data_IF_702987965667
#
_entry.id   IF_702987965667
#
_cell.length_a   1.000
_cell.length_b   1.000
_cell.length_c   1.000
_cell.angle_alpha   90.00
_cell.angle_beta   90.00
_cell.angle_gamma   90.00
#
_symmetry.space_group_name_H-M   'P 1'
#
loop_
_entity.id
_entity.type
_entity.pdbx_description
1 polymer ?
#
# COMPACT_ATOMS: atom_id res chain seq x y z
N UNK A 1 34.40 -91.39 -11.86
CA UNK A 1 33.15 -90.82 -12.79
C UNK A 1 32.79 -89.68 -11.49
N UNK A 2 33.32 -88.56 -12.04
CA UNK A 2 32.22 -87.56 -13.01
C UNK A 2 31.46 -86.67 -11.65
N UNK A 3 30.87 -85.69 -11.02
CA UNK A 3 30.17 -85.42 -11.72
C UNK A 3 30.35 -83.76 -10.89
N UNK A 4 30.70 -82.73 -11.73
CA UNK A 4 30.77 -81.68 -11.64
C UNK A 4 29.75 -81.03 -11.05
N UNK A 5 29.31 -80.62 -9.87
CA UNK A 5 28.08 -79.49 -9.52
C UNK A 5 28.38 -78.22 -9.80
N UNK A 6 27.22 -77.74 -11.04
CA UNK A 6 27.09 -76.66 -11.16
C UNK A 6 26.73 -75.81 -10.02
N UNK A 7 27.21 -74.91 -9.30
CA UNK A 7 26.07 -74.01 -8.28
C UNK A 7 25.87 -72.74 -9.33
N UNK A 8 24.81 -72.82 -10.16
CA UNK A 8 24.20 -71.54 -10.57
C UNK A 8 23.69 -71.28 -9.00
N UNK A 9 23.97 -70.26 -8.07
CA UNK A 9 23.48 -69.63 -7.00
C UNK A 9 22.92 -67.91 -7.82
N UNK A 10 21.80 -67.78 -7.99
CA UNK A 10 21.46 -66.41 -8.08
C UNK A 10 22.17 -65.77 -7.67
N UNK A 11 23.46 -64.93 -8.35
CA UNK A 11 23.57 -63.49 -8.53
C UNK A 11 22.83 -62.28 -7.33
N UNK A 12 22.75 -62.54 -6.25
CA UNK A 12 22.39 -61.61 -4.96
C UNK A 12 22.80 -60.42 -6.03
N UNK A 13 22.66 -59.27 -6.71
CA UNK A 13 22.91 -58.22 -6.87
C UNK A 13 22.90 -57.81 -5.21
N UNK A 14 24.13 -57.24 -4.66
CA UNK A 14 24.44 -56.46 -3.41
C UNK A 14 24.21 -55.40 -4.10
N UNK A 15 23.41 -54.79 -3.88
CA UNK A 15 23.36 -53.13 -3.83
C UNK A 15 24.25 -52.41 -3.18
N UNK A 16 25.45 -52.21 -3.56
CA UNK A 16 26.47 -51.85 -3.60
C UNK A 16 25.99 -50.68 -2.55
N UNK A 17 26.29 -49.89 -1.11
CA UNK A 17 25.83 -49.04 -0.13
C UNK A 17 26.38 -47.63 -1.30
N UNK A 18 27.06 -47.83 -2.22
CA UNK A 18 27.52 -46.67 -2.93
C UNK A 18 26.17 -46.13 -3.49
N UNK A 19 25.25 -47.05 -4.38
CA UNK A 19 24.29 -46.32 -4.59
C UNK A 19 23.02 -46.15 -3.94
N UNK A 20 22.94 -46.28 -2.39
CA UNK A 20 22.03 -45.84 -1.98
C UNK A 20 22.30 -44.59 -1.64
N UNK A 21 24.07 -44.10 -0.90
CA UNK A 21 25.02 -43.20 -0.65
C UNK A 21 24.25 -41.52 -2.12
N UNK A 22 25.06 -42.62 -3.04
CA UNK A 22 24.61 -41.36 -4.36
C UNK A 22 23.24 -40.74 -4.61
N UNK A 23 22.36 -41.79 -4.22
CA UNK A 23 20.39 -41.58 -4.64
C UNK A 23 20.16 -40.51 -3.12
N UNK A 24 20.89 -40.47 -2.36
CA UNK A 24 20.63 -39.66 -1.02
C UNK A 24 20.98 -38.34 -1.47
N UNK A 25 22.60 -38.31 -1.59
CA UNK A 25 23.33 -37.26 -2.19
C UNK A 25 22.63 -36.65 -2.98
N UNK A 26 21.71 -36.91 -4.28
CA UNK A 26 20.94 -36.49 -5.17
C UNK A 26 19.60 -35.78 -4.64
N UNK A 27 18.65 -36.73 -3.79
CA UNK A 27 17.59 -35.99 -3.35
C UNK A 27 18.09 -34.86 -2.28
N UNK A 28 18.98 -34.71 -1.28
CA UNK A 28 19.68 -33.64 -0.46
C UNK A 28 19.84 -32.92 -1.29
N UNK A 29 20.74 -32.84 -2.33
CA UNK A 29 20.97 -31.58 -3.21
C UNK A 29 20.24 -31.01 -3.87
N UNK A 30 18.95 -31.92 -4.25
CA UNK A 30 17.82 -31.31 -4.83
C UNK A 30 16.62 -30.58 -4.13
N UNK A 31 16.45 -31.11 -2.84
CA UNK A 31 16.57 -30.08 -1.90
C UNK A 31 16.81 -28.96 -1.06
N UNK A 32 18.04 -28.92 -1.27
CA UNK A 32 19.10 -27.72 -0.97
C UNK A 32 18.95 -26.77 -1.88
N UNK A 33 18.72 -27.16 -3.09
CA UNK A 33 18.48 -26.19 -4.17
C UNK A 33 17.34 -25.46 -4.41
N UNK A 34 16.25 -26.41 -3.69
CA UNK A 34 14.61 -25.66 -3.71
C UNK A 34 14.84 -24.77 -2.73
N UNK A 35 15.60 -24.69 -1.48
CA UNK A 35 15.47 -23.63 -0.44
C UNK A 35 16.54 -22.58 -0.77
N UNK A 36 17.45 -23.07 -1.47
CA UNK A 36 17.88 -21.78 -2.16
C UNK A 36 17.41 -20.54 -3.27
N UNK A 37 16.52 -21.40 -4.29
CA UNK A 37 15.42 -20.88 -4.71
C UNK A 37 14.27 -19.96 -3.98
N UNK A 38 14.03 -20.37 -3.06
CA UNK A 38 13.61 -19.09 -1.99
C UNK A 38 13.98 -18.49 -1.57
N UNK A 39 15.06 -18.46 -0.81
CA UNK A 39 15.90 -17.73 -0.47
C UNK A 39 16.42 -16.60 -1.47
N UNK A 40 16.29 -16.46 -2.45
CA UNK A 40 17.13 -15.34 -3.53
C UNK A 40 16.03 -14.74 -3.88
N UNK A 41 14.00 -14.66 -3.98
CA UNK A 41 13.28 -14.01 -3.79
C UNK A 41 12.67 -13.31 -2.84
N UNK A 42 13.18 -13.63 -1.49
CA UNK A 42 12.41 -13.33 -0.34
C UNK A 42 13.25 -11.64 -0.33
N UNK A 43 14.31 -11.21 -0.62
CA UNK A 43 15.15 -10.00 -0.85
C UNK A 43 14.07 -9.15 -1.37
N UNK A 44 14.30 -9.69 -2.59
CA UNK A 44 13.50 -8.83 -3.64
C UNK A 44 12.27 -8.44 -4.02
N UNK A 45 11.41 -8.45 -2.98
CA UNK A 45 9.87 -8.68 -2.25
C UNK A 45 10.13 -7.17 -1.22
N UNK A 46 11.45 -7.37 -0.03
CA UNK A 46 11.35 -6.57 0.66
C UNK A 46 11.04 -5.26 0.28
N UNK A 47 12.15 -4.70 -1.01
CA UNK A 47 11.74 -3.15 -2.11
C UNK A 47 10.90 -2.94 -2.75
N UNK A 48 9.69 -3.94 -2.75
CA UNK A 48 8.15 -3.82 -3.23
C UNK A 48 7.60 -3.19 -1.89
N UNK A 49 7.40 -1.85 -1.91
CA UNK A 49 6.32 -1.40 -0.84
C UNK A 49 5.53 -2.02 -1.42
N UNK A 50 4.18 -2.73 -0.28
CA UNK A 50 2.99 -2.97 -0.64
C UNK A 50 2.48 -1.98 -1.31
N UNK A 51 1.77 -2.37 -2.60
CA UNK A 51 1.26 -1.21 -2.84
C UNK A 51 -0.25 -1.43 -2.33
N UNK A 52 -0.61 -0.50 -1.93
CA UNK A 52 -2.09 -0.59 -0.79
C UNK A 52 -3.06 -0.60 -1.83
N UNK A 53 -4.00 -1.86 -1.51
CA UNK A 53 -5.25 -1.93 -2.44
C UNK A 53 -6.12 -0.62 -2.45
N UNK A 54 -6.55 -0.41 -3.51
CA UNK A 54 -8.01 0.73 -3.51
C UNK A 54 -9.14 0.01 -4.02
N UNK A 55 -9.86 -0.33 -2.53
CA UNK A 55 -11.22 -0.42 -2.60
C UNK A 55 -12.51 0.57 -2.43
N UNK A 56 -13.57 0.18 -3.14
CA UNK A 56 -14.51 1.38 -2.30
C UNK A 56 -14.57 1.48 -1.09
N UNK A 57 -14.38 0.81 0.12
CA UNK A 57 -14.46 0.82 1.52
C UNK A 57 -13.27 1.00 2.01
N UNK A 58 -12.49 2.34 2.46
CA UNK A 58 -11.48 2.38 3.18
C UNK A 58 -11.66 3.14 4.11
N UNK A 59 -12.71 2.70 4.64
CA UNK A 59 -12.79 3.92 5.97
C UNK A 59 -12.10 3.37 7.14
N UNK A 60 -11.75 4.33 8.05
CA UNK A 60 -11.25 3.79 9.11
C UNK A 60 -9.91 3.38 9.21
N UNK A 61 -9.24 3.03 7.83
CA UNK A 61 -7.90 2.32 7.19
C UNK A 61 -6.71 3.54 7.92
N UNK A 62 -5.55 2.62 8.32
CA UNK A 62 -4.58 3.21 8.58
C UNK A 62 -3.39 3.32 7.39
N UNK A 63 -3.59 4.61 6.78
CA UNK A 63 -2.72 4.50 5.48
C UNK A 63 -1.68 6.02 5.52
N UNK A 64 -1.13 5.62 7.10
CA UNK A 64 -0.31 6.48 7.15
C UNK A 64 0.94 6.23 6.20
N UNK A 65 2.08 7.41 5.51
CA UNK A 65 2.83 7.34 4.68
C UNK A 65 2.76 6.40 3.54
N UNK A 66 1.48 6.46 3.20
CA UNK A 66 1.12 5.60 1.82
C UNK A 66 1.31 6.19 0.87
N UNK A 67 1.71 5.82 -0.33
CA UNK A 67 2.38 6.32 -1.68
C UNK A 67 0.60 6.05 -2.47
N UNK A 68 0.03 7.03 -3.04
CA UNK A 68 -1.02 7.26 -3.92
C UNK A 68 -0.60 8.01 -5.09
N UNK A 69 0.58 7.86 -5.78
CA UNK A 69 0.55 8.26 -6.73
C UNK A 69 -0.20 7.97 -8.81
N UNK A 70 -0.86 8.94 -8.99
CA UNK A 70 -1.64 9.08 -10.06
C UNK A 70 -2.97 8.07 -9.74
N UNK A 71 -3.01 7.51 -8.74
CA UNK A 71 -4.45 6.24 -8.38
C UNK A 71 -5.27 7.05 -8.68
N UNK A 72 -6.69 6.42 -8.71
CA UNK A 72 -7.70 6.48 -8.98
C UNK A 72 -8.64 6.14 -7.81
N UNK A 73 -9.16 7.35 -7.27
CA UNK A 73 -9.83 7.37 -5.95
C UNK A 73 -11.06 7.46 -6.15
N UNK A 74 -11.72 8.51 -6.84
CA UNK A 74 -12.94 8.62 -7.49
C UNK A 74 -13.97 7.88 -6.43
N UNK A 75 -14.94 8.44 -5.95
CA UNK A 75 -15.98 8.35 -4.89
C UNK A 75 -15.52 7.01 -4.06
N UNK A 76 -14.43 6.86 -3.70
CA UNK A 76 -13.94 6.11 -2.39
C UNK A 76 -14.32 6.26 -0.70
N UNK A 77 -14.53 5.45 -0.24
CA UNK A 77 -14.78 6.21 1.07
C UNK A 77 -13.42 6.07 1.70
N UNK A 78 -12.92 6.90 2.12
CA UNK A 78 -12.10 7.20 2.89
C UNK A 78 -12.40 7.86 4.36
N UNK A 79 -13.98 8.36 4.37
CA UNK A 79 -13.60 8.78 5.66
C UNK A 79 -13.46 8.20 6.93
N UNK A 80 -12.57 8.83 8.17
CA UNK A 80 -12.27 8.87 9.23
C UNK A 80 -11.00 7.63 9.37
N UNK A 81 -10.14 8.24 7.96
CA UNK A 81 -9.00 7.06 7.49
C UNK A 81 -7.87 8.12 8.27
N UNK A 82 -6.57 7.55 8.53
CA UNK A 82 -5.63 8.36 8.82
C UNK A 82 -4.26 8.51 7.54
N UNK A 83 -4.29 9.61 7.26
CA UNK A 83 -3.51 9.39 6.07
C UNK A 83 -2.42 10.48 6.36
N UNK A 84 -1.83 10.71 7.45
CA UNK A 84 -1.05 11.28 7.90
C UNK A 84 0.32 11.33 7.30
N UNK A 85 0.86 11.74 6.48
CA UNK A 85 2.32 11.99 5.31
C UNK A 85 1.67 11.25 4.45
N UNK A 86 1.04 10.57 3.71
CA UNK A 86 0.46 9.95 2.51
C UNK A 86 1.23 10.84 1.60
N UNK A 87 1.35 10.27 0.23
CA UNK A 87 1.88 10.98 -0.92
C UNK A 87 0.71 10.63 -1.94
N UNK A 88 -0.30 11.29 -2.35
CA UNK A 88 -1.04 11.27 -3.05
C UNK A 88 -1.15 12.17 -4.53
N UNK A 89 -0.18 12.72 -4.79
CA UNK A 89 0.64 13.41 -6.20
C UNK A 89 -0.17 12.83 -7.42
N UNK A 90 -0.87 13.65 -7.81
CA UNK A 90 -1.91 13.71 -9.37
C UNK A 90 -2.78 12.19 -9.46
N UNK A 91 -2.94 12.14 -7.91
CA UNK A 91 -4.38 11.24 -7.75
C UNK A 91 -5.49 12.21 -7.85
N UNK A 92 -6.68 11.32 -8.22
CA UNK A 92 -8.28 11.58 -8.87
C UNK A 92 -8.96 11.47 -7.18
N UNK A 93 -9.18 12.09 -6.28
CA UNK A 93 -10.45 11.89 -5.41
C UNK A 93 -12.14 12.82 -5.76
N UNK A 94 -12.39 13.05 -6.84
CA UNK A 94 -13.23 13.41 -7.70
C UNK A 94 -14.57 12.63 -6.16
N UNK A 95 -15.23 13.96 -6.05
CA UNK A 95 -16.50 12.60 -4.96
C UNK A 95 -16.33 11.78 -3.98
N UNK A 96 -14.89 11.46 -3.67
CA UNK A 96 -14.31 10.96 -2.61
C UNK A 96 -14.97 11.54 -0.79
N UNK A 97 -15.15 10.39 -0.49
CA UNK A 97 -15.95 10.80 1.22
C UNK A 97 -14.92 10.95 1.97
N UNK A 98 -14.04 12.02 2.65
CA UNK A 98 -13.07 12.10 3.21
C UNK A 98 -13.62 12.64 4.79
N UNK A 99 -14.94 12.67 4.64
CA UNK A 99 -15.01 12.93 6.29
C UNK A 99 -14.05 12.58 7.50
N UNK A 100 -13.72 13.68 8.65
CA UNK A 100 -12.79 12.95 9.59
C UNK A 100 -11.62 12.74 9.01
N UNK A 101 -11.35 12.60 7.95
CA UNK A 101 -10.05 12.20 7.34
C UNK A 101 -8.79 12.77 8.45
N UNK A 102 -8.05 12.57 8.51
CA UNK A 102 -6.23 13.16 8.65
C UNK A 102 -5.36 13.04 7.48
N UNK A 103 -4.85 14.42 6.72
CA UNK A 103 -4.29 14.37 6.19
C UNK A 103 -3.27 15.23 6.62
N UNK A 104 -2.47 15.67 7.91
CA UNK A 104 -1.91 16.43 8.20
C UNK A 104 -0.55 15.80 7.55
N UNK A 105 0.33 16.56 6.74
CA UNK A 105 1.41 16.50 6.31
C UNK A 105 1.39 16.01 5.19
N UNK A 106 0.30 15.78 4.51
CA UNK A 106 0.19 14.94 2.77
C UNK A 106 0.89 15.96 2.23
N UNK A 107 1.30 15.08 1.37
CA UNK A 107 1.73 15.89 -0.36
C UNK A 107 0.91 15.35 -1.28
N UNK A 108 -0.06 16.23 -1.71
CA UNK A 108 -0.87 16.10 -2.85
C UNK A 108 -0.81 17.14 -3.82
N UNK A 109 0.16 17.17 -4.37
CA UNK A 109 0.44 17.70 -5.09
C UNK A 109 -0.14 17.52 -6.80
N UNK A 110 -0.91 18.57 -7.08
CA UNK A 110 -1.78 18.23 -8.67
C UNK A 110 -3.02 17.38 -8.16
N UNK A 111 -3.48 16.78 -7.41
CA UNK A 111 -4.46 16.16 -7.22
C UNK A 111 -5.84 17.04 -7.49
N UNK A 112 -6.83 16.02 -7.43
CA UNK A 112 -8.33 16.90 -7.28
C UNK A 112 -9.16 16.11 -6.31
N UNK A 113 -9.81 17.04 -5.85
CA UNK A 113 -10.40 17.20 -4.11
C UNK A 113 -11.95 17.29 -5.18
N UNK A 114 -12.24 18.01 -6.19
CA UNK A 114 -13.40 18.05 -6.79
C UNK A 114 -14.36 17.28 -6.90
N UNK A 115 -16.12 18.41 -6.14
CA UNK A 115 -16.81 17.54 -5.64
C UNK A 115 -16.72 16.75 -4.29
N UNK A 116 -15.23 16.46 -3.83
CA UNK A 116 -15.21 15.23 -2.23
C UNK A 116 -15.90 16.21 -1.30
N UNK A 117 -16.16 15.19 -0.16
CA UNK A 117 -16.45 15.84 1.04
C UNK A 117 -15.19 15.74 2.29
N UNK A 118 -15.29 16.95 2.00
CA UNK A 118 -13.96 17.28 3.34
C UNK A 118 -14.08 17.74 4.54
N UNK A 119 -15.54 17.62 4.97
CA UNK A 119 -16.09 18.22 6.07
C UNK A 119 -15.44 17.08 7.33
N UNK A 120 -14.62 18.22 8.10
CA UNK A 120 -14.28 17.34 9.52
C UNK A 120 -12.75 17.05 9.19
N UNK A 121 -12.09 16.88 8.13
CA UNK A 121 -10.99 16.79 7.42
C UNK A 121 -10.29 17.23 7.98
N UNK A 122 -8.40 16.91 8.66
CA UNK A 122 -7.51 17.76 8.76
C UNK A 122 -6.50 17.85 7.67
N UNK A 123 -6.23 19.13 7.09
CA UNK A 123 -4.88 18.95 6.47
C UNK A 123 -3.82 20.14 6.76
N UNK A 124 -3.61 19.86 8.08
CA UNK A 124 -2.68 20.84 9.03
C UNK A 124 -1.39 20.27 8.30
N UNK A 125 -0.28 21.37 7.57
CA UNK A 125 0.69 21.80 7.23
C UNK A 125 0.57 20.08 5.83
N UNK A 126 -0.31 20.60 5.20
CA UNK A 126 -0.55 20.17 3.83
C UNK A 126 -0.07 20.27 2.66
N UNK A 127 0.89 20.15 1.82
CA UNK A 127 1.42 20.25 0.50
C UNK A 127 0.23 20.34 -0.62
N UNK A 128 -0.62 20.96 -0.72
CA UNK A 128 -1.80 21.29 -1.80
C UNK A 128 -1.38 22.05 -3.40
N UNK A 129 -0.31 22.44 -3.48
CA UNK A 129 0.01 22.83 -4.81
C UNK A 129 -0.28 21.73 -5.71
N UNK A 130 -1.05 23.05 -6.89
CA UNK A 130 -1.57 23.05 -8.33
C UNK A 130 -2.74 21.94 -8.01
N UNK A 131 -3.44 21.27 -6.75
CA UNK A 131 -4.73 20.72 -6.50
C UNK A 131 -5.41 21.49 -6.68
N UNK A 132 -7.17 21.22 -6.84
CA UNK A 132 -8.75 21.29 -7.10
C UNK A 132 -9.25 20.76 -6.03
N UNK A 133 -10.02 21.99 -5.40
CA UNK A 133 -11.10 21.93 -4.68
C UNK A 133 -13.02 22.12 -5.21
N UNK A 134 -12.73 22.46 -6.74
CA UNK A 134 -14.19 22.95 -7.15
C UNK A 134 -15.25 22.32 -6.47
N UNK A 135 -16.44 22.84 -6.06
CA UNK A 135 -17.57 22.08 -5.06
C UNK A 135 -17.31 20.93 -3.91
N UNK A 136 -16.05 21.25 -3.18
CA UNK A 136 -15.73 20.30 -2.35
C UNK A 136 -16.35 20.78 -0.90
N UNK A 137 -16.78 19.63 -0.06
CA UNK A 137 -17.44 20.58 0.90
C UNK A 137 -16.87 20.43 2.17
N UNK A 138 -16.54 21.40 2.50
CA UNK A 138 -15.48 21.71 3.74
C UNK A 138 -15.29 22.40 4.96
N UNK A 139 -16.99 22.21 5.53
CA UNK A 139 -17.55 22.58 6.46
C UNK A 139 -16.48 21.96 7.78
N UNK A 140 -15.96 22.88 8.98
CA UNK A 140 -14.99 22.35 9.89
C UNK A 140 -14.15 21.45 8.98
N UNK A 141 -13.24 21.45 7.88
CA UNK A 141 -12.31 21.25 8.18
C UNK A 141 -11.18 22.20 8.23
N UNK A 142 -9.90 21.64 8.80
CA UNK A 142 -8.92 22.33 9.28
C UNK A 142 -7.46 22.16 8.51
N UNK A 143 -7.37 23.50 7.67
CA UNK A 143 -6.18 23.67 6.95
C UNK A 143 -5.16 24.68 7.42
N UNK A 144 -4.90 24.94 8.57
CA UNK A 144 -3.70 25.30 9.28
C UNK A 144 -2.67 24.60 8.78
N UNK A 145 -1.66 26.17 8.12
CA UNK A 145 -0.67 25.95 7.16
C UNK A 145 -0.42 25.26 6.07
N UNK A 146 -1.69 24.64 5.50
CA UNK A 146 -1.41 24.30 4.18
C UNK A 146 -1.38 25.28 3.62
N UNK A 147 -0.83 24.59 2.47
CA UNK A 147 -0.07 25.03 1.05
C UNK A 147 -0.73 25.18 -0.06
N UNK A 148 -1.59 26.02 -0.32
CA UNK A 148 -2.84 25.95 -1.78
C UNK A 148 -2.07 27.01 -2.67
N UNK A 149 -2.33 26.66 -4.17
CA UNK A 149 -2.41 27.90 -4.60
C UNK A 149 -3.16 29.08 -4.45
N UNK A 150 -3.05 29.97 -4.57
CA UNK A 150 -4.39 31.65 -4.75
C UNK A 150 -5.53 31.24 -4.48
N UNK A 151 -5.49 30.97 -6.30
CA UNK A 151 -7.06 30.44 -6.70
C UNK A 151 -8.01 29.79 -5.95
N UNK A 152 -7.15 28.58 -5.28
CA UNK A 152 -7.83 27.46 -4.67
C UNK A 152 -8.18 28.34 -3.01
N UNK A 153 -7.01 29.33 -2.52
CA UNK A 153 -7.67 29.67 -1.68
C UNK A 153 -8.60 30.69 -1.61
N UNK A 154 -8.94 31.26 -2.32
CA UNK A 154 -10.13 32.08 -2.87
C UNK A 154 -11.03 31.11 -2.83
N UNK A 155 -11.23 30.21 -3.65
CA UNK A 155 -12.41 29.45 -3.70
C UNK A 155 -12.88 28.87 -2.58
N UNK A 156 -12.03 28.11 -1.37
CA UNK A 156 -12.06 27.66 -0.30
C UNK A 156 -12.73 28.91 0.46
N UNK A 157 -12.10 30.06 1.02
CA UNK A 157 -12.63 30.85 1.99
C UNK A 157 -14.03 31.42 1.10
N UNK A 158 -14.48 31.43 0.28
CA UNK A 158 -15.59 31.71 -0.03
C UNK A 158 -16.97 30.64 0.13
N UNK A 159 -16.42 29.78 0.70
CA UNK A 159 -17.51 28.43 0.86
C UNK A 159 -17.27 28.08 2.58
N UNK A 160 -16.08 28.40 3.48
CA UNK A 160 -15.56 28.01 4.81
C UNK A 160 -16.69 28.36 5.55
N UNK A 161 -16.71 27.48 6.49
CA UNK A 161 -17.83 27.15 7.62
C UNK A 161 -17.37 26.37 8.75
N UNK A 162 -17.87 26.47 9.33
CA UNK A 162 -17.57 25.76 11.04
C UNK A 162 -16.10 25.90 11.52
N UNK A 163 -16.32 25.20 12.75
CA UNK A 163 -14.86 24.71 13.04
C UNK A 163 -15.24 23.10 13.02
N UNK A 164 -13.33 22.67 12.69
CA UNK A 164 -12.85 21.34 13.12
C UNK A 164 -13.38 21.03 14.75
N UNK A 165 -13.78 19.48 14.83
CA UNK A 165 -14.28 18.33 15.80
C UNK A 165 -13.36 18.49 16.50
N UNK A 166 -12.20 18.39 16.12
CA UNK A 166 -11.06 18.19 17.28
C UNK A 166 -10.05 18.94 17.71
N UNK A 167 -10.01 19.87 16.51
CA UNK A 167 -8.59 21.07 17.10
C UNK A 167 -9.96 22.36 17.26
N UNK A 168 -10.44 22.31 17.19
CA UNK A 168 -11.67 24.27 17.33
C UNK A 168 -11.36 25.06 16.75
N UNK A 169 -10.58 24.78 15.56
CA UNK A 169 -9.94 25.86 14.59
C UNK A 169 -11.06 26.38 13.16
N UNK A 170 -11.66 27.49 13.13
CA UNK A 170 -12.22 27.74 12.26
C UNK A 170 -11.59 27.35 11.01
N UNK A 171 -12.38 26.77 9.92
CA UNK A 171 -12.20 26.11 8.72
C UNK A 171 -11.81 27.97 7.73
N UNK A 172 -12.65 28.97 8.16
CA UNK A 172 -12.12 30.07 7.84
C UNK A 172 -10.72 31.30 8.02
N UNK A 173 -10.41 30.58 9.03
CA UNK A 173 -8.88 31.20 9.45
C UNK A 173 -7.69 30.40 8.80
#
# INVERSE_FOLDING_TARGET
HNVSAQITGPMRALLRPASLLAAILVVVSTLLWTNSAQAITAPELRGQRAVQEITADMHGLDLKEKEFLKADLREVNLSDTDLRGAVINTSQLQGADLRGADLSNVVGFASRFDGADLRGATFTNAMLMQSRFADARIEGADFTDAVLDLPQQKLLCATAAGEHPVSGVSTRE
#
